data_IF_768172734888
#
_entry.id   IF_768172734888
#
_cell.length_a   1.000
_cell.length_b   1.000
_cell.length_c   1.000
_cell.angle_alpha   90.00
_cell.angle_beta   90.00
_cell.angle_gamma   90.00
#
_symmetry.space_group_name_H-M   'P 1'
#
loop_
_entity.id
_entity.type
_entity.pdbx_description
1 polymer ?
#
# COMPACT_ATOMS: atom_id res chain seq x y z
N UNK A 1 4.14 4.65 10.20
CA UNK A 1 4.09 4.04 8.95
C UNK A 1 5.61 2.88 8.68
N UNK A 2 6.38 3.08 9.51
CA UNK A 2 7.50 1.76 9.59
C UNK A 2 6.95 0.90 9.23
N UNK A 3 5.96 0.30 10.26
CA UNK A 3 5.43 -0.83 10.34
C UNK A 3 4.26 -1.08 9.20
N UNK A 4 3.81 -0.23 9.05
CA UNK A 4 2.57 -0.50 7.72
C UNK A 4 3.97 -0.86 6.57
N UNK A 5 4.77 -0.39 6.49
CA UNK A 5 5.78 -0.77 5.35
C UNK A 5 5.94 -2.06 5.28
N UNK A 6 6.85 -2.24 6.48
CA UNK A 6 7.38 -3.78 6.32
C UNK A 6 5.87 -4.93 6.11
N UNK A 7 4.70 -4.38 6.93
CA UNK A 7 3.35 -5.36 7.06
C UNK A 7 2.95 -5.51 5.39
N UNK A 8 2.82 -4.47 4.56
CA UNK A 8 2.64 -4.56 3.16
C UNK A 8 3.89 -5.20 2.36
N UNK A 9 5.27 -5.00 2.80
CA UNK A 9 6.09 -5.77 2.15
C UNK A 9 6.09 -7.40 2.31
N UNK A 10 5.56 -7.79 3.29
CA UNK A 10 5.44 -9.13 3.64
C UNK A 10 4.49 -9.66 3.16
N UNK A 11 3.49 -8.90 3.08
CA UNK A 11 1.78 -9.47 2.30
C UNK A 11 2.03 -9.47 0.95
N UNK A 12 2.96 -8.36 -0.22
CA UNK A 12 2.85 -8.53 -1.42
C UNK A 12 3.72 -9.89 -2.06
N UNK A 13 4.79 -10.05 -0.90
CA UNK A 13 5.86 -11.71 -0.97
C UNK A 13 4.59 -12.85 -0.74
N UNK A 14 3.91 -12.62 0.62
CA UNK A 14 2.88 -13.97 0.78
C UNK A 14 2.35 -14.25 -0.47
N UNK A 15 1.49 -12.80 -0.52
CA UNK A 15 0.87 -13.17 -1.88
C UNK A 15 1.17 -12.96 -3.49
N UNK A 16 2.40 -13.03 -3.59
CA UNK A 16 3.11 -13.31 -4.82
C UNK A 16 3.02 -12.42 -6.00
N UNK A 17 2.23 -11.18 -5.36
CA UNK A 17 2.63 -9.94 -6.17
C UNK A 17 3.41 -9.29 -6.81
N UNK A 18 3.66 -9.09 -8.22
CA UNK A 18 4.60 -8.20 -8.72
C UNK A 18 4.42 -6.89 -8.42
N UNK A 19 3.41 -6.02 -7.79
CA UNK A 19 3.50 -4.77 -7.01
C UNK A 19 4.59 -4.64 -5.70
N UNK A 20 5.48 -3.67 -6.28
CA UNK A 20 6.01 -2.54 -5.44
C UNK A 20 6.36 -1.88 -5.05
N UNK A 21 6.86 -0.97 -4.24
CA UNK A 21 6.68 0.34 -3.44
C UNK A 21 7.93 0.82 -3.89
N UNK A 22 7.87 1.75 -4.60
CA UNK A 22 8.51 2.64 -5.39
C UNK A 22 9.28 3.95 -4.56
N UNK A 23 8.61 4.60 -3.54
CA UNK A 23 8.69 5.91 -3.14
C UNK A 23 7.75 5.89 -1.55
N UNK A 24 8.46 6.72 -0.58
CA UNK A 24 7.20 7.04 0.27
C UNK A 24 8.49 8.50 0.84
N UNK A 25 7.42 9.29 1.27
CA UNK A 25 7.27 10.75 1.40
C UNK A 25 6.49 11.26 2.62
N UNK A 26 6.94 11.80 3.39
CA UNK A 26 6.24 11.66 4.72
C UNK A 26 5.52 10.85 5.46
N UNK A 27 4.19 10.67 4.97
CA UNK A 27 3.23 9.43 5.11
C UNK A 27 2.27 9.02 3.60
N UNK A 28 2.84 9.51 2.34
CA UNK A 28 2.45 9.12 1.30
C UNK A 28 3.05 8.02 1.40
N UNK A 29 2.33 6.64 0.17
CA UNK A 29 3.23 5.46 -0.29
C UNK A 29 2.96 5.34 -1.76
N UNK A 30 4.04 5.32 -2.42
CA UNK A 30 3.46 5.34 -3.79
C UNK A 30 4.30 3.74 -4.36
N UNK A 31 3.66 3.18 -5.26
CA UNK A 31 3.45 1.89 -5.95
C UNK A 31 3.35 2.13 -7.29
N UNK A 32 4.08 1.06 -7.97
CA UNK A 32 4.08 0.29 -9.44
C UNK A 32 3.67 -1.28 -9.34
N UNK A 33 2.44 -1.47 -10.03
CA UNK A 33 1.78 -2.38 -9.79
C UNK A 33 1.42 -2.68 -11.94
N UNK A 34 1.14 -4.21 -11.96
CA UNK A 34 0.18 -4.55 -12.85
C UNK A 34 -0.98 -4.28 -12.88
N UNK A 35 -1.70 -3.72 -13.86
CA UNK A 35 -3.54 -3.46 -14.27
C UNK A 35 -4.26 -4.14 -13.16
N UNK A 36 -3.82 -5.98 -13.59
CA UNK A 36 -4.60 -6.64 -12.61
C UNK A 36 -4.49 -6.62 -11.20
N UNK A 37 -3.21 -5.91 -10.81
CA UNK A 37 -3.38 -6.29 -9.19
C UNK A 37 -3.33 -5.10 -8.34
N UNK A 38 -4.12 -4.26 -9.39
CA UNK A 38 -4.21 -2.78 -8.48
C UNK A 38 -5.49 -3.22 -7.50
N UNK A 39 -6.39 -3.34 -7.51
CA UNK A 39 -7.25 -3.71 -7.04
C UNK A 39 -7.25 -4.34 -5.43
N UNK A 40 -5.96 -5.55 -5.67
CA UNK A 40 -5.58 -6.56 -4.55
C UNK A 40 -4.98 -5.68 -3.74
N UNK A 41 -3.81 -4.73 -4.20
CA UNK A 41 -2.46 -4.15 -3.71
C UNK A 41 -3.40 -2.60 -3.10
N UNK A 42 -4.86 -1.86 -3.51
CA UNK A 42 -5.14 -0.89 -2.74
C UNK A 42 -6.00 -1.21 -1.23
N UNK A 43 -6.12 -2.92 -1.45
CA UNK A 43 -6.98 -3.54 -0.36
C UNK A 43 -5.72 -3.58 0.72
N UNK A 44 -4.63 -4.36 0.56
CA UNK A 44 -3.59 -4.61 1.51
C UNK A 44 -2.95 -3.05 1.99
N UNK A 45 -2.56 -2.02 1.08
CA UNK A 45 -1.96 -0.81 1.50
C UNK A 45 -3.19 -0.03 2.45
N UNK A 46 -4.30 -0.01 2.49
CA UNK A 46 -5.38 0.39 2.88
C UNK A 46 -5.35 -0.44 4.22
N UNK A 47 -5.66 -1.64 4.46
CA UNK A 47 -5.59 -2.36 5.24
C UNK A 47 -4.52 -2.24 6.34
N UNK A 48 -3.20 -1.87 6.13
CA UNK A 48 -1.83 -2.03 6.72
C UNK A 48 -1.83 -0.65 6.97
N UNK A 49 -2.29 -0.02 6.31
CA UNK A 49 -1.84 1.33 6.90
C UNK A 49 -2.74 2.04 7.57
N UNK A 50 -4.05 1.56 7.66
CA UNK A 50 -5.23 2.21 8.86
C UNK A 50 -4.95 1.27 9.97
N UNK A 51 -4.25 -0.04 10.16
CA UNK A 51 -4.27 -0.53 11.43
C UNK A 51 -2.82 -0.56 11.81
N UNK A 52 -2.16 0.52 11.57
CA UNK A 52 -0.45 0.24 11.42
C UNK A 52 0.15 0.57 13.47
N UNK A 53 -0.86 1.02 13.67
CA UNK A 53 -1.08 1.73 15.30
C UNK A 53 -2.13 1.66 15.64
N UNK A 54 -2.25 1.06 16.48
CA UNK A 54 -3.80 1.53 17.66
C UNK A 54 -3.74 2.79 18.44
N UNK A 55 -4.80 3.71 17.76
CA UNK A 55 -4.63 5.08 18.46
C UNK A 55 -6.64 5.24 18.63
N UNK A 56 -6.71 6.73 19.36
CA UNK A 56 -8.17 6.82 19.96
C UNK A 56 -9.04 7.30 19.02
N UNK A 57 -8.39 7.44 17.58
CA UNK A 57 -9.25 8.10 16.44
C UNK A 57 -8.90 7.17 15.19
N UNK A 58 -9.31 6.76 14.16
CA UNK A 58 -8.88 5.59 13.18
C UNK A 58 -7.88 7.07 12.57
N UNK A 59 -7.19 6.15 12.17
CA UNK A 59 -6.84 6.41 10.88
C UNK A 59 -6.94 6.20 9.44
N UNK A 60 -7.10 7.57 8.45
CA UNK A 60 -7.44 7.28 7.20
C UNK A 60 -6.84 7.31 5.88
N UNK A 61 -6.70 6.26 5.07
CA UNK A 61 -6.21 5.84 4.14
C UNK A 61 -6.79 6.18 2.72
N UNK A 62 -6.30 7.65 2.05
CA UNK A 62 -7.34 8.09 0.94
C UNK A 62 -6.05 7.24 -0.38
N UNK A 63 -6.59 6.68 -1.78
CA UNK A 63 -5.65 6.32 -2.40
C UNK A 63 -6.11 6.60 -4.08
N UNK A 64 -5.05 7.11 -4.69
CA UNK A 64 -5.29 7.48 -6.14
C UNK A 64 -4.70 6.57 -7.21
N UNK A 65 -5.09 6.49 -7.90
CA UNK A 65 -4.49 5.43 -9.24
C UNK A 65 -4.97 5.95 -10.41
N UNK A 66 -3.29 6.49 -11.22
CA UNK A 66 -3.14 7.32 -12.58
C UNK A 66 -2.47 5.72 -13.07
N UNK A 67 -3.16 5.84 -14.84
CA UNK A 67 -2.59 5.24 -15.77
C UNK A 67 -1.57 5.30 -16.43
N UNK A 68 -0.55 5.18 -16.73
CA UNK A 68 0.88 5.73 -17.04
C UNK A 68 0.66 4.67 -18.70
N UNK A 69 0.21 4.97 -19.79
CA UNK A 69 0.26 4.36 -21.11
C UNK A 69 1.75 4.62 -21.41
N UNK A 70 2.40 4.16 -21.53
CA UNK A 70 3.81 3.96 -22.16
C UNK A 70 3.72 3.98 -23.62
#
# INVERSE_FOLDING_TARGET
MKIAMINIHRRLKEERLKSFMILQVHDELVFEAPEEEVEQLKSIVKEEMENAVKLRVPLLVDIYVDKYML
#
